data_IF_614149399948
#
_entry.id   IF_614149399948
#
_cell.length_a   1.000
_cell.length_b   1.000
_cell.length_c   1.000
_cell.angle_alpha   90.00
_cell.angle_beta   90.00
_cell.angle_gamma   90.00
#
_symmetry.space_group_name_H-M   'P 1'
#
loop_
_entity.id
_entity.type
_entity.pdbx_description
1 polymer ?
#
# COMPACT_ATOMS: atom_id res chain seq x y z
N UNK A 1 -28.35 -56.35 -17.51
CA UNK A 1 -28.73 -55.24 -18.96
C UNK A 1 -27.43 -54.73 -19.35
N UNK A 2 -26.31 -55.80 -19.63
CA UNK A 2 -26.12 -55.75 -21.17
C UNK A 2 -26.16 -54.54 -22.25
N UNK A 3 -24.82 -54.73 -22.96
CA UNK A 3 -23.75 -54.71 -23.52
C UNK A 3 -22.70 -53.87 -24.22
N UNK A 4 -21.54 -54.28 -24.15
CA UNK A 4 -20.70 -54.01 -25.34
C UNK A 4 -20.93 -52.59 -25.74
N UNK A 5 -19.42 -51.80 -25.85
CA UNK A 5 -18.35 -51.92 -26.19
C UNK A 5 -17.76 -52.73 -27.14
N UNK A 6 -16.69 -51.94 -28.16
CA UNK A 6 -16.74 -51.03 -28.96
C UNK A 6 -16.26 -51.23 -30.28
N UNK A 7 -15.33 -50.16 -31.07
CA UNK A 7 -13.45 -50.86 -30.94
C UNK A 7 -12.97 -49.36 -31.26
N UNK A 8 -11.97 -48.61 -30.33
CA UNK A 8 -10.49 -49.31 -30.74
C UNK A 8 -10.24 -48.96 -32.22
N UNK A 9 -9.01 -48.45 -32.39
CA UNK A 9 -7.70 -49.25 -32.39
C UNK A 9 -6.46 -47.86 -31.84
N UNK A 10 -5.96 -47.46 -31.57
CA UNK A 10 -4.77 -47.86 -30.15
C UNK A 10 -3.52 -48.05 -31.85
N UNK A 11 -2.81 -48.56 -30.73
CA UNK A 11 -1.12 -49.39 -30.90
C UNK A 11 0.12 -48.00 -31.31
N UNK A 12 1.13 -48.00 -30.83
CA UNK A 12 1.48 -48.34 -29.41
C UNK A 12 2.67 -48.00 -29.46
N UNK A 13 3.60 -47.59 -28.25
CA UNK A 13 3.87 -48.18 -27.03
C UNK A 13 5.27 -49.71 -27.02
N UNK A 14 5.51 -49.24 -26.00
CA UNK A 14 6.45 -50.61 -25.31
C UNK A 14 7.98 -50.57 -25.64
N UNK A 15 8.54 -50.42 -24.20
CA UNK A 15 9.20 -50.63 -22.77
C UNK A 15 10.03 -50.97 -22.84
N UNK A 16 10.92 -50.94 -21.86
CA UNK A 16 11.85 -52.11 -21.11
C UNK A 16 12.49 -53.15 -21.62
N UNK A 17 14.13 -53.26 -21.15
CA UNK A 17 14.07 -54.30 -20.22
C UNK A 17 16.24 -53.70 -19.79
N UNK A 18 16.71 -53.91 -18.53
CA UNK A 18 18.02 -54.47 -18.38
C UNK A 18 18.91 -55.34 -19.26
N UNK A 19 20.60 -54.51 -18.73
CA UNK A 19 21.63 -55.90 -18.93
C UNK A 19 22.88 -55.67 -18.74
N UNK A 20 23.18 -55.50 -17.33
CA UNK A 20 24.25 -55.66 -16.62
C UNK A 20 25.65 -56.27 -17.33
N UNK A 21 26.51 -55.75 -16.99
CA UNK A 21 27.75 -56.10 -16.65
C UNK A 21 29.24 -54.99 -16.69
N UNK A 22 29.85 -55.33 -15.15
CA UNK A 22 31.38 -55.11 -15.19
C UNK A 22 31.80 -54.31 -15.41
N UNK A 23 32.57 -53.61 -14.61
CA UNK A 23 33.64 -53.98 -13.71
C UNK A 23 34.92 -53.06 -13.43
N UNK A 24 34.82 -52.75 -12.54
CA UNK A 24 36.19 -52.49 -11.56
C UNK A 24 36.72 -50.80 -11.82
N UNK A 25 37.15 -49.92 -10.65
CA UNK A 25 37.71 -50.22 -9.46
C UNK A 25 38.07 -48.82 -8.16
N UNK A 26 37.19 -49.05 -7.54
CA UNK A 26 37.54 -47.99 -6.30
C UNK A 26 37.85 -48.83 -5.32
N UNK A 27 38.21 -48.42 -4.02
CA UNK A 27 38.57 -46.82 -3.47
C UNK A 27 40.49 -46.83 -2.56
N UNK A 28 40.69 -46.55 -2.03
CA UNK A 28 40.01 -45.68 -0.78
C UNK A 28 41.52 -44.82 0.05
N UNK A 29 40.38 -43.63 0.67
CA UNK A 29 41.34 -42.87 1.99
C UNK A 29 42.65 -42.11 2.29
N UNK A 30 41.81 -41.21 2.54
CA UNK A 30 41.86 -40.36 3.90
C UNK A 30 43.39 -40.18 4.51
N UNK A 31 43.88 -38.50 4.86
CA UNK A 31 44.41 -38.25 6.19
C UNK A 31 45.82 -38.09 5.59
N UNK A 32 46.64 -36.84 5.85
CA UNK A 32 47.16 -35.90 7.05
C UNK A 32 47.92 -35.09 6.06
N UNK A 33 47.72 -33.98 7.44
CA UNK A 33 48.36 -32.72 7.60
C UNK A 33 49.90 -32.00 6.59
N UNK A 34 50.11 -31.16 6.41
CA UNK A 34 50.80 -29.79 6.82
C UNK A 34 51.68 -29.71 5.36
N UNK A 35 51.54 -27.54 5.51
CA UNK A 35 52.36 -26.76 5.05
C UNK A 35 53.76 -27.42 3.73
N UNK A 36 53.22 -26.19 2.72
CA UNK A 36 53.94 -25.17 2.11
C UNK A 36 53.08 -23.93 1.36
N UNK A 37 52.80 -23.49 1.54
CA UNK A 37 52.38 -21.67 0.51
C UNK A 37 53.63 -21.41 0.27
N UNK A 38 53.69 -21.42 -1.05
CA UNK A 38 54.83 -21.06 -1.19
C UNK A 38 54.66 -19.25 -2.07
N UNK A 39 55.88 -18.85 -1.67
CA UNK A 39 56.29 -17.29 -1.53
C UNK A 39 55.29 -16.37 -3.16
N UNK A 40 54.85 -17.11 -3.81
CA UNK A 40 54.18 -16.56 -5.25
C UNK A 40 52.74 -15.93 -4.66
N UNK A 41 52.02 -16.15 -3.71
CA UNK A 41 50.92 -15.90 -3.54
C UNK A 41 50.11 -14.77 -3.09
N UNK A 42 51.81 -14.37 -1.96
CA UNK A 42 51.76 -13.21 -1.47
C UNK A 42 51.77 -11.71 -2.28
N UNK A 43 52.13 -12.17 -3.33
CA UNK A 43 53.33 -10.94 -4.51
C UNK A 43 51.87 -10.05 -5.24
N UNK A 44 50.83 -11.74 -5.41
CA UNK A 44 49.78 -10.74 -6.09
C UNK A 44 48.89 -10.18 -5.08
N UNK A 45 48.49 -10.42 -3.64
CA UNK A 45 47.78 -9.52 -2.59
C UNK A 45 48.55 -8.17 -2.43
N UNK A 46 49.71 -8.10 -2.40
CA UNK A 46 50.56 -6.86 -2.53
C UNK A 46 50.53 -6.00 -3.50
N UNK A 47 50.64 -6.37 -4.78
CA UNK A 47 49.83 -6.07 -5.61
C UNK A 47 48.50 -5.17 -5.96
N UNK A 48 47.90 -5.78 -5.43
CA UNK A 48 46.55 -5.25 -5.41
C UNK A 48 46.14 -4.16 -4.51
N UNK A 49 46.75 -4.13 -3.46
CA UNK A 49 46.48 -2.87 -2.55
C UNK A 49 47.26 -1.97 -2.92
N UNK A 50 48.12 -1.72 -3.93
CA UNK A 50 49.19 -0.95 -4.72
C UNK A 50 48.32 -0.20 -5.70
N UNK A 51 47.46 -0.80 -6.56
CA UNK A 51 46.38 0.13 -7.21
C UNK A 51 45.48 0.72 -6.41
N UNK A 52 44.91 0.63 -5.00
CA UNK A 52 44.17 0.99 -4.79
C UNK A 52 44.52 2.32 -4.13
N UNK A 53 46.30 2.43 -3.50
CA UNK A 53 46.34 3.84 -3.19
C UNK A 53 46.90 5.37 -4.40
N UNK A 54 46.70 4.58 -5.27
CA UNK A 54 47.95 5.05 -6.23
C UNK A 54 46.24 5.87 -7.69
N UNK A 55 44.79 5.38 -7.31
CA UNK A 55 43.75 6.17 -7.66
C UNK A 55 43.32 7.19 -6.16
N UNK A 56 43.81 7.45 -5.43
CA UNK A 56 43.39 8.12 -4.19
C UNK A 56 44.38 9.27 -3.77
N UNK A 57 45.78 9.26 -4.49
CA UNK A 57 46.65 10.25 -4.99
C UNK A 57 46.51 11.17 -5.95
N UNK A 58 46.12 10.17 -6.77
CA UNK A 58 45.92 11.53 -7.78
C UNK A 58 44.82 12.31 -8.32
N UNK A 59 43.13 11.78 -7.17
CA UNK A 59 42.20 12.74 -6.86
C UNK A 59 42.86 14.18 -6.33
N UNK A 60 43.69 14.61 -5.69
CA UNK A 60 44.18 15.70 -4.31
C UNK A 60 44.63 16.78 -4.69
N UNK A 61 45.41 16.24 -6.20
CA UNK A 61 46.73 17.53 -6.95
C UNK A 61 46.25 18.22 -8.18
N UNK A 62 44.99 18.56 -8.46
CA UNK A 62 44.21 19.33 -9.45
C UNK A 62 43.04 19.89 -9.25
N UNK A 63 43.16 20.52 -7.95
CA UNK A 63 41.76 22.31 -7.47
C UNK A 63 42.90 23.47 -8.14
N UNK A 64 42.89 23.64 -8.90
CA UNK A 64 43.12 24.89 -9.45
C UNK A 64 43.14 24.68 -11.05
N UNK A 65 41.52 25.82 -11.37
CA UNK A 65 40.76 26.36 -13.12
C UNK A 65 40.35 24.67 -13.59
N UNK A 66 39.11 24.52 -13.43
CA UNK A 66 38.27 24.63 -15.32
C UNK A 66 36.55 24.37 -14.39
N UNK A 67 36.11 25.95 -14.49
CA UNK A 67 34.45 26.09 -14.33
C UNK A 67 33.73 25.62 -15.18
N UNK A 68 33.75 24.04 -15.71
CA UNK A 68 32.45 23.50 -16.48
C UNK A 68 31.69 22.76 -15.47
N UNK A 69 30.39 23.56 -14.99
CA UNK A 69 29.05 23.01 -15.21
C UNK A 69 29.00 21.52 -14.60
N UNK A 70 29.23 20.81 -13.06
CA UNK A 70 28.73 19.77 -12.31
C UNK A 70 27.23 20.43 -12.10
N UNK A 71 26.51 21.73 -12.44
CA UNK A 71 24.84 21.84 -11.91
C UNK A 71 24.05 20.54 -12.57
N UNK A 72 24.60 19.76 -13.78
CA UNK A 72 23.56 18.51 -13.78
C UNK A 72 24.05 17.54 -12.63
N UNK A 73 25.18 16.56 -12.33
CA UNK A 73 25.05 15.80 -11.26
C UNK A 73 24.76 16.36 -9.83
N UNK A 74 24.99 17.35 -9.65
CA UNK A 74 24.17 17.97 -8.75
C UNK A 74 22.69 18.25 -8.80
N UNK A 75 21.90 18.67 -9.76
CA UNK A 75 20.78 18.39 -10.13
C UNK A 75 20.25 16.57 -9.95
N UNK A 76 21.08 15.59 -10.20
CA UNK A 76 20.67 14.65 -11.03
C UNK A 76 20.85 13.85 -9.18
N UNK A 77 21.92 14.35 -8.11
CA UNK A 77 22.10 14.00 -7.20
C UNK A 77 21.15 14.20 -6.25
N UNK A 78 20.59 15.77 -6.25
CA UNK A 78 19.07 16.36 -5.74
C UNK A 78 18.03 15.71 -5.68
N UNK A 79 17.55 15.85 -7.37
CA UNK A 79 16.50 15.04 -8.20
C UNK A 79 16.34 13.34 -7.61
N UNK A 80 17.54 12.88 -7.28
CA UNK A 80 17.47 11.39 -6.55
C UNK A 80 17.50 11.73 -5.25
N UNK A 81 18.07 12.30 -4.23
CA UNK A 81 17.85 12.52 -2.70
C UNK A 81 16.22 12.99 -2.56
N UNK A 82 15.58 13.97 -2.97
CA UNK A 82 14.32 13.72 -2.40
C UNK A 82 13.13 13.19 -3.11
N UNK A 83 13.43 12.60 -4.52
CA UNK A 83 12.93 11.62 -5.09
C UNK A 83 13.56 10.16 -3.91
N UNK A 84 14.36 9.51 -3.57
CA UNK A 84 14.71 8.97 -2.68
C UNK A 84 13.90 8.77 -1.32
N UNK A 85 13.76 9.76 -1.20
CA UNK A 85 13.08 10.19 0.69
C UNK A 85 11.42 9.79 0.77
N UNK A 86 10.98 9.97 -0.56
CA UNK A 86 9.62 9.40 -0.55
C UNK A 86 8.83 8.40 -1.21
N UNK A 87 9.94 7.66 -2.67
CA UNK A 87 9.74 6.42 -3.20
C UNK A 87 9.87 5.69 -1.44
N UNK A 88 10.49 6.14 -0.72
CA UNK A 88 11.29 5.13 0.33
C UNK A 88 9.50 5.05 1.25
N UNK A 89 9.17 6.40 1.20
CA UNK A 89 8.00 6.35 2.12
C UNK A 89 6.44 5.54 1.51
N UNK A 90 6.22 5.47 0.02
CA UNK A 90 5.47 4.81 -0.27
C UNK A 90 5.99 3.35 -0.49
N UNK A 91 7.09 2.77 -0.82
CA UNK A 91 7.76 1.64 -0.53
C UNK A 91 7.56 0.71 0.33
N UNK A 92 8.08 1.61 1.58
CA UNK A 92 7.73 1.26 3.11
C UNK A 92 6.14 1.37 3.41
N UNK A 93 5.38 1.73 2.78
CA UNK A 93 3.80 2.04 3.36
C UNK A 93 3.16 0.87 2.87
N UNK A 94 3.81 0.38 1.11
CA UNK A 94 3.46 -1.13 0.93
C UNK A 94 3.75 -1.92 1.54
N UNK A 95 4.89 -1.87 1.45
CA UNK A 95 5.46 -3.19 2.72
C UNK A 95 4.70 -3.19 3.85
N UNK A 96 4.63 -2.32 5.02
CA UNK A 96 4.28 -2.11 6.15
C UNK A 96 2.31 -2.75 6.21
N UNK A 97 1.51 -2.27 4.90
CA UNK A 97 0.49 -2.29 4.54
C UNK A 97 0.05 -3.70 3.95
N UNK A 98 0.44 -3.13 2.80
CA UNK A 98 -0.39 -4.86 1.76
C UNK A 98 0.70 -5.71 1.55
N UNK A 99 2.07 -5.64 1.72
CA UNK A 99 3.09 -7.09 2.05
C UNK A 99 3.07 -7.59 3.52
N UNK A 100 2.60 -7.13 4.35
CA UNK A 100 2.28 -7.61 5.27
C UNK A 100 0.75 -8.43 5.75
N UNK A 101 0.03 -8.35 4.65
CA UNK A 101 -1.45 -8.74 4.05
C UNK A 101 -1.46 -9.75 3.61
N UNK A 102 -1.91 -11.01 4.17
CA UNK A 102 -2.10 -12.14 3.78
C UNK A 102 -2.66 -12.33 1.95
N UNK A 103 -3.95 -11.11 1.77
CA UNK A 103 -4.57 -11.00 0.78
C UNK A 103 -3.94 -10.28 -0.09
N UNK A 104 -3.05 -9.14 0.28
CA UNK A 104 -2.60 -8.12 -0.73
C UNK A 104 -1.32 -8.37 -1.61
N UNK A 105 -0.59 -9.24 -0.88
CA UNK A 105 0.87 -9.73 -1.07
C UNK A 105 1.22 -9.79 -2.73
N UNK A 106 0.20 -10.58 -2.87
CA UNK A 106 0.85 -11.06 -4.65
C UNK A 106 0.66 -9.59 -5.22
N UNK A 107 0.27 -8.47 -5.09
CA UNK A 107 -0.26 -7.33 -5.54
C UNK A 107 1.36 -6.30 -5.43
N UNK A 108 2.66 -6.71 -4.56
CA UNK A 108 3.21 -6.02 -4.25
C UNK A 108 3.61 -4.84 -5.30
N UNK A 109 4.00 -5.98 -6.14
CA UNK A 109 5.03 -5.27 -7.80
C UNK A 109 4.00 -4.30 -8.55
N UNK A 110 2.61 -4.60 -8.58
CA UNK A 110 1.90 -4.14 -9.25
C UNK A 110 1.22 -2.73 -8.32
N UNK A 111 1.35 -3.01 -7.49
CA UNK A 111 0.96 -1.76 -6.63
C UNK A 111 2.29 -0.59 -6.41
N UNK A 112 3.21 -1.17 -6.28
CA UNK A 112 4.28 -0.22 -6.52
C UNK A 112 4.18 0.48 -7.66
N UNK A 113 4.12 -0.12 -9.26
CA UNK A 113 4.64 0.46 -10.30
C UNK A 113 3.69 1.36 -10.36
N UNK A 114 2.16 1.12 -10.24
CA UNK A 114 0.82 1.95 -10.42
C UNK A 114 1.12 3.14 -9.14
N UNK A 115 1.84 3.42 -8.27
CA UNK A 115 1.40 4.02 -7.44
C UNK A 115 2.69 5.02 -7.63
N UNK A 116 3.88 4.80 -8.07
CA UNK A 116 4.82 5.15 -8.06
C UNK A 116 4.93 6.30 -9.62
N UNK A 117 4.06 6.40 -10.55
CA UNK A 117 3.11 6.57 -11.92
C UNK A 117 2.60 7.18 -11.46
N UNK A 118 1.55 7.53 -10.63
CA UNK A 118 0.67 8.30 -9.87
C UNK A 118 1.33 9.27 -8.81
N UNK A 119 2.52 9.16 -7.95
CA UNK A 119 3.36 10.07 -7.36
C UNK A 119 3.92 11.26 -8.86
N UNK A 120 4.20 10.69 -9.47
CA UNK A 120 5.17 11.50 -10.96
C UNK A 120 3.63 12.01 -12.02
N UNK A 121 2.62 12.03 -11.77
CA UNK A 121 1.73 12.23 -12.94
C UNK A 121 1.08 13.74 -12.58
N UNK A 122 1.52 14.64 -13.46
CA UNK A 122 1.10 16.17 -12.72
C UNK A 122 0.00 16.69 -13.16
N UNK A 123 -1.12 15.94 -13.98
CA UNK A 123 -2.46 16.12 -14.52
C UNK A 123 -3.40 16.09 -13.14
N UNK A 124 -2.46 14.93 -12.39
CA UNK A 124 -3.65 15.24 -11.04
C UNK A 124 -3.23 16.19 -10.07
N UNK A 125 -2.42 17.51 -10.63
CA UNK A 125 -2.57 18.78 -9.76
C UNK A 125 -4.14 19.54 -9.85
N UNK A 126 -4.74 19.32 -10.98
CA UNK A 126 -6.21 19.75 -11.53
C UNK A 126 -6.92 19.39 -10.51
N UNK A 127 -6.90 18.40 -9.30
CA UNK A 127 -7.87 18.09 -8.35
C UNK A 127 -7.82 18.95 -7.35
N UNK A 128 -6.79 20.01 -7.64
CA UNK A 128 -6.72 20.87 -6.07
C UNK A 128 -7.52 22.22 -6.66
N UNK A 129 -7.98 22.32 -8.02
CA UNK A 129 -9.01 23.73 -8.37
C UNK A 129 -10.47 22.80 -7.66
N UNK A 130 -10.69 21.69 -7.03
CA UNK A 130 -12.42 21.66 -6.73
C UNK A 130 -12.04 21.43 -5.27
N UNK A 131 -10.43 21.61 -4.55
CA UNK A 131 -10.53 21.34 -3.16
C UNK A 131 -9.75 22.67 -2.71
N UNK A 132 -10.09 22.61 -0.95
CA UNK A 132 -9.43 24.17 -0.26
C UNK A 132 -8.09 23.37 -0.22
N UNK A 133 -7.56 22.67 -0.25
CA UNK A 133 -6.24 22.27 -0.39
C UNK A 133 -5.38 22.80 -1.20
N UNK A 134 -3.96 23.21 -0.88
CA UNK A 134 -2.89 23.87 -1.60
C UNK A 134 -1.94 22.90 -1.66
N UNK A 135 -1.48 22.15 -3.02
CA UNK A 135 -0.13 21.81 -3.49
C UNK A 135 1.04 21.94 -2.29
N UNK A 136 1.52 21.05 -1.88
CA UNK A 136 3.00 20.83 -1.05
C UNK A 136 4.04 21.23 -2.11
N UNK A 137 4.45 22.56 -1.85
CA UNK A 137 5.77 23.32 -2.52
C UNK A 137 6.64 22.61 -1.68
N UNK A 138 7.88 22.71 -2.46
CA UNK A 138 9.55 22.22 -1.79
C UNK A 138 9.81 23.62 -2.62
N UNK A 139 10.99 23.68 -1.88
CA UNK A 139 12.33 24.84 -2.46
C UNK A 139 13.75 23.93 -2.51
N UNK A 140 14.15 24.42 -4.02
CA UNK A 140 15.07 24.01 -4.37
C UNK A 140 16.42 24.18 -3.96
N UNK A 141 17.21 23.73 -3.30
CA UNK A 141 18.34 23.82 -2.36
C UNK A 141 18.71 24.98 -1.82
N UNK A 142 18.75 25.48 0.02
CA UNK A 142 19.18 26.36 -0.03
C UNK A 142 18.29 27.74 0.08
N UNK A 143 17.62 27.64 -0.51
CA UNK A 143 16.58 29.38 -0.97
C UNK A 143 15.18 29.37 0.04
N UNK A 144 15.49 28.87 1.00
CA UNK A 144 14.10 28.57 1.92
C UNK A 144 13.41 29.99 1.66
N UNK A 145 12.52 30.00 1.66
CA UNK A 145 11.04 31.15 1.48
C UNK A 145 11.35 31.75 0.50
N UNK A 146 11.94 31.42 -0.58
CA UNK A 146 12.09 32.50 -1.96
C UNK A 146 10.74 31.93 -2.48
N UNK A 147 9.90 32.41 -3.28
CA UNK A 147 8.19 31.92 -3.82
C UNK A 147 9.18 31.45 -4.92
N UNK A 148 10.23 31.92 -5.94
CA UNK A 148 10.15 31.68 -7.12
C UNK A 148 10.91 30.55 -7.37
N UNK A 149 11.89 30.03 -6.23
CA UNK A 149 12.30 28.99 -6.01
C UNK A 149 11.67 27.83 -5.14
N UNK A 150 10.00 27.65 -5.28
CA UNK A 150 9.14 26.54 -5.10
C UNK A 150 8.45 25.71 -6.26
N UNK A 151 8.52 24.73 -5.81
CA UNK A 151 8.54 23.38 -6.97
C UNK A 151 7.12 22.62 -6.21
N UNK A 152 6.34 22.75 -7.03
CA UNK A 152 5.34 21.38 -6.16
C UNK A 152 6.31 20.13 -6.34
N UNK A 153 6.17 19.30 -5.26
CA UNK A 153 6.16 18.15 -4.73
C UNK A 153 5.64 17.27 -3.76
N UNK A 154 5.15 16.14 -4.23
CA UNK A 154 5.61 15.46 -5.04
C UNK A 154 4.86 15.87 -6.14
N UNK A 155 5.26 15.40 -7.51
CA UNK A 155 4.37 16.40 -9.22
C UNK A 155 3.17 16.10 -8.97
N UNK A 156 2.69 15.05 -8.06
CA UNK A 156 1.13 15.24 -8.44
C UNK A 156 0.78 15.62 -7.03
N UNK A 157 1.52 16.82 -6.45
CA UNK A 157 0.51 17.26 -4.91
C UNK A 157 0.46 16.67 -4.09
N UNK A 158 0.24 15.47 -3.81
CA UNK A 158 0.24 14.60 -2.73
C UNK A 158 0.88 13.63 -1.93
N UNK A 159 1.10 14.01 -0.45
CA UNK A 159 2.20 13.24 0.06
C UNK A 159 1.52 12.06 0.84
N UNK A 160 2.06 11.08 0.65
CA UNK A 160 1.95 9.43 0.72
C UNK A 160 1.99 9.91 2.16
N UNK A 161 0.98 9.36 2.91
CA UNK A 161 0.68 9.26 4.65
C UNK A 161 0.38 7.43 4.61
N UNK A 162 0.25 7.35 5.82
CA UNK A 162 0.32 5.70 6.07
C UNK A 162 -1.10 5.12 5.79
N UNK A 163 -0.98 4.02 5.28
CA UNK A 163 -2.46 3.33 4.44
C UNK A 163 -3.11 4.30 3.37
N UNK A 164 -1.96 4.72 2.51
CA UNK A 164 -2.25 5.33 1.52
C UNK A 164 -2.23 4.02 0.08
N UNK A 165 -1.37 3.07 0.13
CA UNK A 165 -1.52 1.99 -0.79
C UNK A 165 -2.91 1.17 -0.60
N UNK A 166 -3.55 1.19 0.96
CA UNK A 166 -4.71 0.45 0.53
C UNK A 166 -5.74 0.51 0.21
N UNK A 167 -5.82 2.21 -0.51
CA UNK A 167 -7.14 2.35 -1.39
C UNK A 167 -6.58 1.54 -3.00
N UNK A 168 -5.83 1.19 -2.98
CA UNK A 168 -5.05 0.40 -3.90
C UNK A 168 -5.04 -1.04 -4.46
N UNK A 169 -5.02 -1.71 -2.99
CA UNK A 169 -4.86 -2.70 -2.93
C UNK A 169 -6.07 -3.46 -3.30
N UNK A 170 -6.89 -3.51 -2.66
CA UNK A 170 -8.19 -4.04 -3.41
C UNK A 170 -8.44 -3.95 -4.83
N UNK A 171 -8.25 -3.40 -5.44
CA UNK A 171 -8.33 -2.83 -6.94
C UNK A 171 -7.10 -3.56 -7.41
N UNK A 172 -6.36 -4.34 -7.01
CA UNK A 172 -5.50 -5.32 -7.64
C UNK A 172 -6.24 -6.58 -7.99
N UNK A 173 -7.44 -7.26 -7.30
CA UNK A 173 -8.36 -8.31 -7.67
C UNK A 173 -9.14 -7.98 -9.16
N UNK A 174 -9.36 -6.51 -9.08
CA UNK A 174 -9.88 -6.05 -10.21
C UNK A 174 -9.35 -6.16 -11.64
N UNK A 175 -7.70 -5.10 -11.42
CA UNK A 175 -6.77 -5.01 -12.15
C UNK A 175 -5.75 -5.87 -12.43
N UNK A 176 -5.70 -6.47 -13.00
CA UNK A 176 -4.38 -7.36 -12.99
C UNK A 176 -3.25 -6.64 -13.88
N UNK A 177 -2.97 -5.83 -14.31
CA UNK A 177 -1.73 -4.89 -14.89
C UNK A 177 -1.87 -3.47 -14.20
N UNK A 178 -0.73 -3.46 -13.94
CA UNK A 178 0.02 -2.14 -13.46
C UNK A 178 -0.56 -0.47 -13.70
N UNK A 179 -0.62 -0.35 -15.37
CA UNK A 179 -1.59 0.46 -16.08
C UNK A 179 -2.81 0.76 -15.21
N UNK A 180 -3.48 -0.43 -16.11
CA UNK A 180 -4.79 0.02 -15.76
C UNK A 180 -5.40 0.24 -14.29
N UNK A 181 -4.45 -0.39 -13.28
CA UNK A 181 -4.76 0.06 -11.95
C UNK A 181 -4.23 1.18 -11.68
N UNK A 182 -3.45 1.80 -11.94
CA UNK A 182 -3.55 2.97 -12.16
C UNK A 182 -4.34 3.95 -12.32
N UNK A 183 -4.89 3.93 -13.33
CA UNK A 183 -5.94 4.45 -14.56
C UNK A 183 -7.11 4.58 -13.73
N UNK A 184 -7.56 3.93 -13.07
CA UNK A 184 -8.68 3.40 -12.15
C UNK A 184 -8.31 4.28 -10.89
N UNK A 185 -7.38 3.70 -10.26
CA UNK A 185 -7.00 4.31 -9.05
C UNK A 185 -6.65 5.64 -8.97
N UNK A 186 -6.25 6.71 -9.92
CA UNK A 186 -6.74 8.22 -10.62
C UNK A 186 -7.75 8.77 -10.17
N UNK A 187 -8.75 7.98 -11.04
CA UNK A 187 -10.17 8.28 -11.36
C UNK A 187 -11.01 8.76 -9.82
N UNK A 188 -10.49 7.36 -9.18
CA UNK A 188 -11.16 6.74 -7.57
C UNK A 188 -10.98 7.93 -7.01
N UNK A 189 -9.28 8.08 -6.73
CA UNK A 189 -8.94 9.12 -5.89
C UNK A 189 -9.29 10.41 -5.89
N UNK A 190 -9.13 11.05 -7.71
CA UNK A 190 -8.81 12.18 -7.82
C UNK A 190 -10.74 12.97 -7.92
N UNK A 191 -11.49 12.02 -7.49
CA UNK A 191 -13.53 12.24 -7.41
C UNK A 191 -13.69 12.13 -6.22
N UNK A 192 -13.14 11.26 -5.17
CA UNK A 192 -13.72 10.68 -4.43
C UNK A 192 -12.60 10.65 -2.85
N UNK A 193 -11.59 9.98 -2.63
CA UNK A 193 -11.00 9.55 -1.95
C UNK A 193 -9.93 10.82 -1.46
N UNK A 194 -9.72 11.78 -2.04
CA UNK A 194 -9.10 13.26 -1.67
C UNK A 194 -9.90 14.12 -0.82
N UNK A 195 -11.10 13.97 -0.91
CA UNK A 195 -12.05 14.39 -0.15
C UNK A 195 -11.98 13.86 1.55
N UNK A 196 -11.25 12.79 1.32
CA UNK A 196 -11.22 12.54 2.93
C UNK A 196 -9.79 12.31 4.11
N UNK A 197 -9.16 13.21 3.08
CA UNK A 197 -7.64 13.66 3.69
C UNK A 197 -7.68 15.04 3.64
N UNK A 198 -8.25 16.06 3.26
CA UNK A 198 -8.45 17.11 2.75
C UNK A 198 -9.19 17.92 3.64
N UNK A 199 -9.35 18.94 4.53
CA UNK A 199 -10.25 19.74 5.28
C UNK A 199 -11.05 20.25 4.05
N UNK A 200 -12.21 20.54 4.40
CA UNK A 200 -13.12 21.16 3.27
C UNK A 200 -14.17 21.52 3.78
N UNK A 201 -15.45 22.34 3.20
CA UNK A 201 -16.66 22.42 3.58
C UNK A 201 -17.29 21.44 2.69
N UNK A 202 -17.02 20.85 2.17
CA UNK A 202 -17.62 20.32 1.19
C UNK A 202 -18.71 18.92 2.15
N UNK A 203 -19.90 18.77 1.36
CA UNK A 203 -20.92 18.11 2.00
C UNK A 203 -20.16 16.21 2.04
N UNK A 204 -19.75 16.23 1.20
CA UNK A 204 -18.77 14.87 1.10
C UNK A 204 -17.90 14.95 1.85
N UNK A 205 -16.73 16.16 2.06
CA UNK A 205 -15.45 15.57 2.62
C UNK A 205 -15.66 14.90 4.31
N UNK A 206 -14.18 14.92 4.95
CA UNK A 206 -14.09 13.97 6.40
C UNK A 206 -15.20 14.56 7.15
N UNK A 207 -14.95 16.03 7.60
CA UNK A 207 -16.03 16.79 8.46
C UNK A 207 -17.07 16.59 8.42
N UNK A 208 -18.16 16.48 7.45
CA UNK A 208 -19.28 16.72 7.17
C UNK A 208 -19.71 15.26 7.40
N UNK A 209 -18.79 14.13 6.84
CA UNK A 209 -18.83 12.51 7.23
C UNK A 209 -18.68 12.20 8.57
N UNK A 210 -18.06 12.45 9.25
CA UNK A 210 -17.67 12.12 10.72
C UNK A 210 -19.09 12.91 11.53
N UNK A 211 -19.46 14.42 11.16
CA UNK A 211 -20.76 15.04 11.69
C UNK A 211 -22.22 14.20 11.77
N UNK A 212 -22.24 13.70 10.08
CA UNK A 212 -23.37 13.02 9.42
C UNK A 212 -23.33 11.64 10.58
N UNK A 213 -22.48 10.96 10.54
CA UNK A 213 -22.10 10.09 11.35
C UNK A 213 -22.58 9.65 12.92
N UNK A 214 -21.65 11.18 13.96
CA UNK A 214 -22.46 11.47 15.06
C UNK A 214 -24.33 11.79 14.89
N UNK A 215 -24.58 12.34 14.14
CA UNK A 215 -26.14 12.63 14.03
C UNK A 215 -26.81 11.78 13.65
N UNK A 216 -26.15 10.63 12.84
CA UNK A 216 -27.32 8.93 12.82
C UNK A 216 -27.30 8.18 13.65
N UNK A 217 -25.86 8.32 14.79
CA UNK A 217 -26.10 7.58 15.78
C UNK A 217 -26.82 8.23 16.56
N UNK A 218 -26.72 9.35 17.10
CA UNK A 218 -27.88 10.30 18.05
C UNK A 218 -29.16 9.86 17.56
N UNK A 219 -29.60 10.04 16.37
CA UNK A 219 -30.92 9.62 15.90
C UNK A 219 -31.24 8.68 16.57
N UNK A 220 -30.69 7.61 15.96
CA UNK A 220 -31.00 6.26 15.54
C UNK A 220 -30.57 5.06 16.47
N UNK A 221 -29.48 5.22 17.69
CA UNK A 221 -29.51 4.67 18.95
C UNK A 221 -28.79 5.71 20.05
N UNK A 222 -29.36 6.37 20.43
CA UNK A 222 -28.80 7.56 21.68
C UNK A 222 -28.44 7.03 22.71
N UNK A 223 -29.54 5.69 23.24
CA UNK A 223 -28.74 5.02 24.20
C UNK A 223 -27.13 4.57 24.20
N UNK A 224 -26.62 4.00 23.05
CA UNK A 224 -25.62 3.72 22.69
C UNK A 224 -24.37 4.72 23.10
N UNK A 225 -25.32 5.79 21.82
CA UNK A 225 -24.39 6.99 21.87
C UNK A 225 -24.09 7.69 23.67
N UNK A 226 -24.75 7.44 24.13
CA UNK A 226 -24.60 8.00 25.74
C UNK A 226 -23.85 7.31 26.45
N UNK A 227 -23.98 5.77 26.70
CA UNK A 227 -22.87 5.08 27.55
C UNK A 227 -21.97 5.08 26.91
N UNK A 228 -21.48 5.10 25.49
CA UNK A 228 -20.02 4.89 24.90
C UNK A 228 -19.06 6.41 24.92
N UNK A 229 -20.17 7.73 25.60
CA UNK A 229 -19.81 8.47 25.99
C UNK A 229 -18.96 8.98 27.47
N UNK A 230 -20.11 7.33 28.23
CA UNK A 230 -20.07 7.86 29.73
C UNK A 230 -18.66 7.00 30.15
N UNK A 231 -18.63 6.31 29.27
CA UNK A 231 -17.58 5.08 29.32
C UNK A 231 -15.87 5.87 28.90
N UNK A 232 -16.01 6.79 28.36
CA UNK A 232 -14.66 8.05 27.50
C UNK A 232 -14.80 7.20 26.35
N UNK A 233 -15.14 5.89 25.55
CA UNK A 233 -15.19 5.56 24.39
C UNK A 233 -15.91 6.20 23.18
N UNK A 234 -15.35 7.57 22.75
CA UNK A 234 -16.16 8.44 22.12
C UNK A 234 -16.54 7.44 20.40
N UNK A 235 -17.68 8.12 20.18
CA UNK A 235 -18.15 6.94 18.85
C UNK A 235 -17.19 7.14 17.39
N UNK A 236 -17.20 8.41 17.52
CA UNK A 236 -15.98 8.95 16.72
C UNK A 236 -15.29 8.50 16.74
N UNK A 237 -14.14 8.16 17.56
CA UNK A 237 -12.99 8.11 17.94
C UNK A 237 -12.95 6.51 17.55
N UNK A 238 -13.76 5.67 17.49
CA UNK A 238 -14.02 4.30 17.39
C UNK A 238 -14.13 3.82 15.84
N UNK A 239 -15.35 4.95 14.98
CA UNK A 239 -15.45 4.89 13.56
C UNK A 239 -14.49 5.99 12.61
N UNK A 240 -13.72 7.05 13.36
CA UNK A 240 -13.23 7.70 12.79
C UNK A 240 -11.67 7.03 11.52
N UNK A 241 -11.23 6.14 11.67
CA UNK A 241 -9.91 5.55 10.72
C UNK A 241 -11.08 4.49 9.76
N UNK A 242 -12.13 4.09 10.39
CA UNK A 242 -12.96 3.52 9.49
C UNK A 242 -13.27 4.49 8.22
N UNK A 243 -13.82 5.62 8.55
CA UNK A 243 -14.25 7.05 7.36
C UNK A 243 -13.38 6.84 6.72
N UNK A 244 -11.95 7.91 7.22
CA UNK A 244 -10.44 8.13 6.71
C UNK A 244 -9.90 7.02 5.45
N UNK A 245 -10.08 5.96 5.75
CA UNK A 245 -9.49 4.69 5.07
C UNK A 245 -11.14 4.03 3.98
N UNK A 246 -11.81 4.63 4.02
CA UNK A 246 -12.90 3.88 3.22
C UNK A 246 -12.98 2.79 3.46
N UNK A 247 -12.92 2.21 4.67
CA UNK A 247 -12.97 0.67 5.27
C UNK A 247 -11.77 -0.10 4.76
N UNK A 248 -11.36 0.55 3.79
CA UNK A 248 -9.71 -0.43 3.02
C UNK A 248 -8.75 -1.13 4.64
N UNK A 249 -8.39 -1.96 4.80
CA UNK A 249 -7.83 -3.06 5.20
C UNK A 249 -8.25 -3.41 7.02
N UNK A 250 -9.92 -2.72 6.62
CA UNK A 250 -10.48 -3.18 7.90
C UNK A 250 -11.85 -4.55 7.40
N UNK A 251 -12.20 -4.24 5.95
CA UNK A 251 -13.33 -5.19 5.77
C UNK A 251 -12.48 -6.19 5.10
N UNK A 252 -13.02 -7.60 4.55
CA UNK A 252 -12.62 -8.38 3.52
C UNK A 252 -12.81 -7.53 2.20
N UNK A 253 -11.62 -8.27 1.61
CA UNK A 253 -11.69 -7.87 0.20
C UNK A 253 -13.53 -7.66 -0.45
N UNK A 254 -13.50 -8.39 -1.35
CA UNK A 254 -15.54 -8.91 -1.62
C UNK A 254 -16.42 -7.57 -0.77
N UNK A 255 -16.42 -7.81 0.51
CA UNK A 255 -17.32 -7.17 1.16
C UNK A 255 -16.63 -5.56 1.05
N UNK A 256 -15.48 -4.98 1.10
CA UNK A 256 -15.16 -3.78 0.68
C UNK A 256 -15.22 -3.43 -0.75
N UNK A 257 -15.43 -3.88 -1.56
CA UNK A 257 -15.33 -3.41 -3.15
C UNK A 257 -16.91 -3.62 -3.57
N UNK A 258 -17.56 -4.60 -2.35
CA UNK A 258 -19.28 -4.25 -3.06
C UNK A 258 -20.11 -2.94 -1.95
N UNK A 259 -18.97 -2.22 -0.98
CA UNK A 259 -19.27 -0.81 -0.54
C UNK A 259 -18.84 -0.20 -1.36
N UNK A 260 -17.51 -0.05 -2.07
CA UNK A 260 -17.42 1.11 -2.87
C UNK A 260 -18.09 1.00 -4.43
N UNK A 261 -18.52 -0.12 -4.85
CA UNK A 261 -19.58 -0.66 -5.99
C UNK A 261 -20.42 0.65 -5.90
N UNK A 262 -21.43 0.18 -4.85
CA UNK A 262 -22.46 1.26 -4.32
C UNK A 262 -22.33 2.69 -3.85
N UNK A 263 -20.81 2.99 -3.66
CA UNK A 263 -20.54 4.53 -3.76
C UNK A 263 -20.16 5.74 -4.99
N UNK A 264 -19.72 4.24 -5.92
CA UNK A 264 -19.38 4.78 -7.61
C UNK A 264 -20.78 5.18 -7.91
N UNK A 265 -21.91 3.81 -7.65
CA UNK A 265 -22.98 3.92 -7.81
C UNK A 265 -23.79 5.13 -7.74
N UNK A 266 -24.07 5.39 -6.67
CA UNK A 266 -24.74 6.39 -6.01
C UNK A 266 -23.81 7.90 -6.28
N UNK A 267 -22.46 7.66 -6.00
CA UNK A 267 -21.99 9.18 -6.55
C UNK A 267 -21.85 9.75 -5.31
N UNK A 268 -21.69 9.00 -3.90
CA UNK A 268 -21.91 9.77 -2.76
C UNK A 268 -21.19 8.76 -1.24
N UNK A 269 -20.53 9.53 -0.85
CA UNK A 269 -19.37 9.16 0.14
C UNK A 269 -20.31 8.74 1.45
N UNK A 270 -21.47 9.62 1.66
CA UNK A 270 -22.04 9.77 2.92
C UNK A 270 -22.65 7.96 3.31
N UNK A 271 -22.37 6.85 2.31
CA UNK A 271 -22.42 5.59 2.40
C UNK A 271 -21.36 5.05 3.70
N UNK A 272 -20.32 5.83 3.76
CA UNK A 272 -19.43 4.97 4.87
C UNK A 272 -19.44 5.97 5.94
N UNK A 273 -20.29 7.01 6.19
CA UNK A 273 -20.66 7.34 7.63
C UNK A 273 -21.87 6.26 8.14
N UNK A 274 -22.72 5.75 7.01
CA UNK A 274 -24.18 5.50 7.24
C UNK A 274 -23.53 3.74 7.74
N UNK A 275 -22.59 3.31 6.75
CA UNK A 275 -22.11 2.07 7.19
C UNK A 275 -21.48 1.81 8.58
N UNK A 276 -20.56 2.72 8.35
CA UNK A 276 -19.98 2.76 10.19
C UNK A 276 -21.05 2.71 11.26
N UNK A 277 -22.29 3.86 10.96
CA UNK A 277 -23.19 3.36 11.94
C UNK A 277 -24.07 2.16 12.06
N UNK A 278 -24.46 1.92 11.10
CA UNK A 278 -24.85 0.29 11.11
C UNK A 278 -23.66 -0.68 11.90
N UNK A 279 -22.54 -0.88 11.75
CA UNK A 279 -21.69 -1.55 12.42
C UNK A 279 -21.92 -1.47 14.16
N UNK A 280 -21.83 -0.40 14.16
CA UNK A 280 -21.97 0.17 15.85
C UNK A 280 -23.97 -0.57 16.16
N UNK A 281 -24.50 -0.16 15.45
CA UNK A 281 -26.15 -0.93 15.59
C UNK A 281 -26.00 -2.02 15.68
N UNK A 282 -25.42 -2.24 15.00
CA UNK A 282 -25.17 -4.44 14.53
C UNK A 282 -24.43 -4.71 16.21
N UNK A 283 -23.64 -4.19 16.65
CA UNK A 283 -22.73 -4.59 17.69
C UNK A 283 -23.30 -4.13 18.87
N UNK A 284 -24.62 -3.56 19.14
CA UNK A 284 -25.23 -2.56 20.14
C UNK A 284 -25.22 -3.43 21.23
N UNK A 285 -25.71 -4.62 21.61
CA UNK A 285 -25.92 -5.41 22.70
C UNK A 285 -24.70 -5.55 23.21
N UNK A 286 -23.51 -5.72 22.46
CA UNK A 286 -22.03 -6.26 23.01
C UNK A 286 -21.42 -4.69 23.31
N UNK A 287 -21.53 -4.00 22.91
CA UNK A 287 -21.12 -2.69 22.99
C UNK A 287 -21.53 -1.94 24.48
N UNK A 288 -23.42 -1.99 24.67
CA UNK A 288 -23.81 -1.67 25.96
C UNK A 288 -22.90 -2.21 26.92
N UNK A 289 -22.40 -3.53 27.23
CA UNK A 289 -21.69 -4.22 28.42
C UNK A 289 -20.61 -3.90 28.93
N UNK A 290 -19.40 -2.69 27.52
CA UNK A 290 -18.45 -2.55 27.84
C UNK A 290 -18.38 -1.38 28.90
N UNK A 291 -17.50 -1.47 29.75
CA UNK A 291 -16.88 -0.38 30.89
C UNK A 291 -15.39 0.39 30.61
N UNK A 292 -15.57 -0.12 29.54
CA UNK A 292 -14.00 1.08 29.03
C UNK A 292 -13.78 0.66 27.72
N UNK A 293 -12.98 1.72 27.35
CA UNK A 293 -12.56 2.26 25.98
C UNK A 293 -11.57 1.24 25.18
N UNK A 294 -11.06 0.47 25.69
CA UNK A 294 -10.00 -1.07 25.32
C UNK A 294 -11.20 -2.04 24.79
N UNK A 295 -11.82 -2.27 25.48
CA UNK A 295 -13.19 -3.31 25.61
C UNK A 295 -13.92 -2.80 24.21
N UNK A 296 -14.24 -1.38 24.12
CA UNK A 296 -15.31 -1.26 22.80
C UNK A 296 -14.66 -1.67 21.56
N UNK A 297 -12.95 -0.92 21.36
CA UNK A 297 -12.09 -1.47 20.35
C UNK A 297 -11.99 -3.08 20.41
N UNK A 298 -11.62 -3.66 21.11
CA UNK A 298 -11.62 -5.34 20.76
C UNK A 298 -13.26 -6.11 20.34
N UNK A 299 -14.53 -5.38 20.58
CA UNK A 299 -15.95 -5.25 20.07
C UNK A 299 -15.73 -5.07 19.16
N UNK A 300 -14.74 -4.18 18.70
CA UNK A 300 -15.10 -3.51 17.03
C UNK A 300 -13.48 -4.44 16.10
N UNK A 301 -12.78 -4.78 16.78
CA UNK A 301 -11.32 -5.03 15.58
C UNK A 301 -11.76 -6.23 14.91
N UNK A 302 -12.64 -7.16 14.70
CA UNK A 302 -13.16 -8.38 14.28
C UNK A 302 -14.12 -7.34 13.27
N UNK A 303 -14.12 -7.08 11.76
CA UNK A 303 -15.31 -6.41 11.26
C UNK A 303 -15.20 -7.47 10.12
N UNK A 304 -14.26 -8.53 9.60
CA UNK A 304 -14.43 -10.04 8.60
C UNK A 304 -15.40 -10.54 8.35
N UNK A 305 -16.41 -11.01 10.00
CA UNK A 305 -17.72 -11.28 9.20
C UNK A 305 -18.29 -10.91 9.30
N UNK A 306 -18.27 -9.67 8.62
CA UNK A 306 -19.47 -8.56 8.35
C UNK A 306 -20.19 -8.80 6.89
N UNK A 307 -21.46 -8.97 6.68
CA UNK A 307 -21.99 -8.77 5.51
C UNK A 307 -22.42 -7.00 4.84
N UNK A 308 -21.52 -6.42 4.22
CA UNK A 308 -21.82 -4.87 3.94
C UNK A 308 -23.31 -4.98 3.34
N UNK A 309 -23.76 -5.74 2.24
CA UNK A 309 -24.82 -5.55 1.70
C UNK A 309 -26.01 -5.35 2.43
N UNK A 310 -26.02 -6.80 3.47
CA UNK A 310 -27.19 -7.09 4.58
C UNK A 310 -27.02 -6.12 5.85
N UNK A 311 -26.14 -5.29 5.94
CA UNK A 311 -25.68 -4.25 6.72
C UNK A 311 -26.26 -2.70 6.38
N UNK A 312 -25.89 -2.69 5.20
CA UNK A 312 -27.04 -1.39 4.61
C UNK A 312 -27.96 -1.60 4.56
N UNK A 313 -28.90 -2.77 3.73
CA UNK A 313 -30.25 -3.05 3.97
C UNK A 313 -31.07 -2.89 4.97
N UNK A 314 -30.12 -2.86 6.11
CA UNK A 314 -30.72 -3.10 7.80
C UNK A 314 -30.88 -2.00 8.17
N UNK A 315 -29.79 -0.87 7.87
CA UNK A 315 -29.71 0.62 8.20
C UNK A 315 -30.92 1.23 7.10
N UNK A 316 -31.20 0.69 5.79
CA UNK A 316 -31.86 1.60 5.14
C UNK A 316 -33.66 1.21 5.23
N UNK A 317 -33.78 -0.14 5.52
CA UNK A 317 -35.07 -0.45 5.85
C UNK A 317 -35.72 -0.72 7.00
N UNK A 318 -34.85 -1.02 7.88
CA UNK A 318 -35.66 -1.21 9.62
C UNK A 318 -36.05 0.10 10.12
N UNK A 319 -36.04 0.98 9.62
CA UNK A 319 -36.52 2.42 10.28
C UNK A 319 -37.26 2.95 9.67
N UNK A 320 -38.53 2.83 9.00
CA UNK A 320 -39.58 3.72 7.89
C UNK A 320 -40.98 3.21 9.50
#
# INVERSE_FOLDING_TARGET
MTAAVPPRINIGNKTVRNGTKDATKSPPNTVSAVNRITANELDIIAKKTNIGNKLITHTAARNSESSLNNSWLTSLNLRMTSQFFKFSKLEMDIKLTSSNDDDYFVFEDVLCQALLVFSRDTSILQHFEQSSATPPKSYIRGKLGVQDYAVVYPPNGIIPFHGFSLYASPLGFVCAQAPQLYFLFRQIYTRYFFRLHAMSSHPQGILSLCVLFENLLQTHEPALFYHLKEVGAHPLRLAFNWIIYAFAGYLDTEQLLLLWDRIFAYDSMELLAVFAMAILSYRRTNLLEVTNLQAAQTVLTDLSTLNTVALLQYVLFLKQ
#
